data_IF_926222181076
#
_entry.id   IF_926222181076
#
_cell.length_a   1.000
_cell.length_b   1.000
_cell.length_c   1.000
_cell.angle_alpha   90.00
_cell.angle_beta   90.00
_cell.angle_gamma   90.00
#
_symmetry.space_group_name_H-M   'P 1'
#
loop_
_entity.id
_entity.type
_entity.pdbx_description
1 polymer ?
#
# COMPACT_ATOMS: atom_id res chain seq x y z
N UNK A 1 3.02 5.84 10.81
CA UNK A 1 2.17 4.93 9.33
C UNK A 1 0.87 5.02 9.88
N UNK A 2 -0.32 4.87 9.04
CA UNK A 2 -1.41 4.97 9.20
C UNK A 2 -1.96 4.77 7.86
N UNK A 3 -3.87 4.04 7.85
CA UNK A 3 -4.35 3.68 6.60
C UNK A 3 -5.26 4.52 6.43
N UNK A 4 -5.97 4.51 5.23
CA UNK A 4 -7.34 5.13 4.95
C UNK A 4 -8.18 4.61 3.68
N UNK A 5 -9.29 4.60 3.33
CA UNK A 5 -10.02 4.14 2.21
C UNK A 5 -10.15 5.40 1.82
N UNK A 6 -10.41 5.16 0.32
CA UNK A 6 -10.83 6.14 -0.56
C UNK A 6 -13.00 6.28 -0.56
N UNK A 7 -12.95 4.82 -0.41
CA UNK A 7 -14.85 4.55 -0.61
C UNK A 7 -15.12 3.94 1.03
N UNK A 8 -14.24 4.45 2.10
CA UNK A 8 -13.94 3.69 3.41
C UNK A 8 -15.73 3.92 4.29
N UNK A 9 -15.91 2.42 4.53
CA UNK A 9 -17.02 2.25 5.85
C UNK A 9 -16.58 2.71 7.20
N UNK A 10 -16.67 3.98 7.65
CA UNK A 10 -15.55 5.16 8.40
C UNK A 10 -16.51 4.49 9.98
N UNK A 11 -15.81 4.24 10.67
CA UNK A 11 -15.41 3.21 11.86
C UNK A 11 -15.65 2.14 11.57
N UNK A 12 -15.68 1.55 10.75
CA UNK A 12 -15.71 -0.19 11.10
C UNK A 12 -14.47 -0.93 11.25
N UNK A 13 -14.90 -2.08 11.69
CA UNK A 13 -13.81 -2.74 11.58
C UNK A 13 -13.03 -3.48 10.57
N UNK A 14 -11.78 -4.21 10.72
CA UNK A 14 -11.82 -4.90 9.87
C UNK A 14 -12.39 -6.02 9.14
N UNK A 15 -12.04 -5.81 7.89
CA UNK A 15 -12.99 -7.21 6.95
C UNK A 15 -12.98 -8.56 8.38
N UNK A 16 -13.94 -9.58 8.54
CA UNK A 16 -13.26 -10.49 8.72
C UNK A 16 -12.74 -11.48 8.55
N UNK A 17 -12.25 -12.28 7.17
CA UNK A 17 -11.45 -12.23 6.65
C UNK A 17 -9.85 -12.03 6.78
N UNK A 18 -9.70 -10.33 6.36
CA UNK A 18 -8.57 -9.53 6.66
C UNK A 18 -8.50 -9.78 7.73
N UNK A 19 -9.29 -9.49 9.21
CA UNK A 19 -8.77 -9.60 10.25
C UNK A 19 -8.30 -11.27 10.82
N UNK A 20 -8.94 -12.27 10.05
CA UNK A 20 -7.88 -13.81 10.44
C UNK A 20 -7.16 -13.85 9.86
N UNK A 21 -6.45 -13.58 8.84
CA UNK A 21 -5.43 -13.67 7.75
C UNK A 21 -4.40 -12.73 8.77
N UNK A 22 -4.90 -11.33 8.94
CA UNK A 22 -3.99 -10.56 10.18
C UNK A 22 -3.71 -11.54 11.09
N UNK A 23 -4.48 -11.88 11.84
CA UNK A 23 -4.25 -13.03 13.43
C UNK A 23 -3.16 -13.94 13.06
N UNK A 24 -3.16 -14.70 11.93
CA UNK A 24 -2.80 -15.82 11.32
C UNK A 24 -1.06 -15.26 11.36
N UNK A 25 -1.14 -13.98 11.02
CA UNK A 25 0.15 -13.04 11.08
C UNK A 25 0.92 -12.63 12.11
N UNK A 26 0.46 -13.04 13.58
CA UNK A 26 0.32 -11.98 14.89
C UNK A 26 -0.17 -10.85 15.15
N UNK A 27 -0.80 -10.35 14.10
CA UNK A 27 -1.16 -8.56 13.55
C UNK A 27 -2.52 -9.04 14.58
N UNK A 28 -2.76 -7.70 15.54
CA UNK A 28 -3.38 -7.51 16.49
C UNK A 28 -4.07 -6.35 15.28
N UNK A 29 -5.80 -6.41 14.91
CA UNK A 29 -6.32 -5.86 14.35
C UNK A 29 -7.46 -5.46 15.24
N UNK A 30 -7.66 -5.52 16.15
CA UNK A 30 -9.17 -5.19 16.92
C UNK A 30 -9.16 -3.63 16.84
N UNK A 31 -7.97 -3.32 17.20
CA UNK A 31 -7.85 -1.75 17.02
C UNK A 31 -8.03 -1.03 15.84
N UNK A 32 -8.04 -1.67 14.54
CA UNK A 32 -8.19 -1.10 13.33
C UNK A 32 -9.26 -0.21 13.67
N UNK A 33 -9.69 0.93 12.81
CA UNK A 33 -11.08 1.52 12.90
C UNK A 33 -10.94 1.99 10.82
N UNK A 34 -11.69 1.57 10.15
CA UNK A 34 -11.42 2.38 9.12
C UNK A 34 -11.89 3.76 9.06
N UNK A 35 -11.47 4.54 7.98
CA UNK A 35 -11.52 6.09 7.83
C UNK A 35 -11.58 6.33 6.77
N UNK A 36 -12.40 7.78 6.07
CA UNK A 36 -12.02 7.98 4.96
C UNK A 36 -10.30 8.95 4.32
N UNK A 37 -10.08 8.49 3.54
CA UNK A 37 -8.82 9.44 3.13
C UNK A 37 -9.14 10.44 2.64
N UNK A 38 -8.75 11.67 3.29
CA UNK A 38 -8.74 13.04 3.07
C UNK A 38 -7.56 13.51 2.38
N UNK A 39 -7.36 15.18 2.12
CA UNK A 39 -6.33 16.33 1.94
C UNK A 39 -5.70 15.91 3.00
N UNK A 40 -6.24 16.36 4.56
CA UNK A 40 -5.29 16.43 5.61
C UNK A 40 -4.27 14.68 5.66
N UNK A 41 -4.87 13.97 5.28
CA UNK A 41 -4.18 12.57 5.75
C UNK A 41 -3.11 12.75 4.91
N UNK A 42 -3.56 13.14 3.37
CA UNK A 42 -2.08 13.05 2.34
C UNK A 42 -0.87 13.94 2.65
N UNK A 43 -1.21 15.46 2.84
CA UNK A 43 -1.02 16.34 3.59
C UNK A 43 0.53 15.53 4.57
N UNK A 44 0.28 15.13 5.46
CA UNK A 44 1.02 14.81 6.55
C UNK A 44 1.53 13.44 6.43
N UNK A 45 1.24 12.99 5.18
CA UNK A 45 2.08 11.49 4.65
C UNK A 45 3.22 12.03 3.82
N UNK A 46 4.52 11.34 3.91
CA UNK A 46 5.91 11.46 2.82
C UNK A 46 5.55 10.70 1.76
N UNK A 47 5.05 9.36 1.98
CA UNK A 47 4.39 9.06 0.87
C UNK A 47 3.12 7.85 1.40
N UNK A 48 2.61 7.60 0.05
CA UNK A 48 1.28 7.22 0.03
C UNK A 48 1.42 5.89 -0.64
N UNK A 49 0.91 4.54 -0.04
CA UNK A 49 1.61 2.80 -0.73
C UNK A 49 0.18 2.80 -1.05
N UNK A 50 -0.61 2.36 -1.89
CA UNK A 50 -1.93 1.83 -2.54
C UNK A 50 -2.01 0.82 -3.14
N UNK A 51 -2.49 0.29 -3.07
CA UNK A 51 -3.13 -1.40 -3.44
C UNK A 51 -3.30 -1.66 -5.24
N UNK A 52 -4.14 -0.61 -5.83
CA UNK A 52 -4.49 -0.58 -6.93
C UNK A 52 -4.53 0.63 -7.63
N UNK A 53 -4.67 0.64 -9.29
CA UNK A 53 -4.84 1.58 -10.42
C UNK A 53 -5.90 2.98 -9.74
N UNK A 54 -6.80 2.27 -9.23
CA UNK A 54 -8.49 2.93 -9.01
C UNK A 54 -7.84 4.18 -7.75
N UNK A 55 -6.84 3.86 -7.15
CA UNK A 55 -6.47 5.05 -5.59
C UNK A 55 -5.64 5.70 -6.43
N UNK A 56 -4.95 5.31 -7.09
CA UNK A 56 -3.88 6.90 -8.18
C UNK A 56 -5.03 7.72 -8.51
N UNK A 57 -6.18 6.72 -9.32
CA UNK A 57 -6.92 7.80 -10.13
C UNK A 57 -7.98 8.38 -9.27
N UNK A 58 -8.38 8.03 -7.91
CA UNK A 58 -8.98 8.59 -7.22
C UNK A 58 -8.13 9.98 -6.67
N UNK A 59 -6.90 9.91 -6.17
CA UNK A 59 -6.19 10.61 -5.58
C UNK A 59 -5.69 11.44 -6.63
N UNK A 60 -5.21 11.60 -8.11
CA UNK A 60 -5.17 12.25 -8.97
C UNK A 60 -6.72 13.64 -9.19
N UNK A 61 -7.96 12.72 -8.76
CA UNK A 61 -9.14 13.50 -9.11
C UNK A 61 -9.88 14.52 -7.87
N UNK A 62 -9.41 13.81 -6.70
CA UNK A 62 -9.76 14.39 -5.79
C UNK A 62 -8.88 15.37 -5.01
N UNK A 63 -7.28 15.04 -5.30
CA UNK A 63 -6.31 15.65 -4.82
C UNK A 63 -5.33 15.70 -5.34
N UNK A 64 -4.93 16.24 -6.93
CA UNK A 64 -3.90 16.31 -7.55
C UNK A 64 -2.97 16.61 -7.18
N UNK A 65 -2.56 17.50 -6.10
CA UNK A 65 -1.43 17.85 -5.65
C UNK A 65 -0.79 17.63 -4.54
N UNK A 66 -1.50 15.82 -4.22
CA UNK A 66 -0.70 15.05 -3.74
C UNK A 66 -0.35 13.36 -4.39
N UNK A 67 -0.96 14.05 -5.70
CA UNK A 67 -0.57 12.88 -6.92
C UNK A 67 0.81 12.27 -6.45
N UNK A 68 1.37 13.22 -6.48
CA UNK A 68 3.47 13.23 -6.76
C UNK A 68 4.01 11.80 -5.34
N UNK A 69 3.13 11.82 -4.50
CA UNK A 69 3.51 10.71 -3.08
C UNK A 69 3.15 10.01 -3.27
N UNK A 70 1.90 9.46 -4.35
CA UNK A 70 1.07 7.89 -4.40
C UNK A 70 1.83 7.22 -5.17
N UNK A 71 2.55 6.07 -4.69
CA UNK A 71 3.00 4.84 -5.44
C UNK A 71 2.43 3.62 -4.95
N UNK A 72 2.02 2.74 -6.21
CA UNK A 72 1.66 1.19 -6.07
C UNK A 72 2.90 0.18 -4.81
N UNK A 73 2.26 0.02 -3.68
CA UNK A 73 2.84 -1.05 -2.97
C UNK A 73 3.60 -1.87 -4.09
N UNK A 74 2.88 -2.94 -5.13
CA UNK A 74 3.70 -3.55 -5.59
C UNK A 74 4.36 -3.11 -6.63
N UNK A 75 4.22 -2.26 -7.12
CA UNK A 75 5.39 -1.24 -7.74
C UNK A 75 6.71 -0.97 -6.96
N UNK A 76 6.98 -0.01 -6.14
CA UNK A 76 7.42 -0.53 -5.12
C UNK A 76 8.69 -1.52 -4.73
N UNK A 77 7.90 -2.06 -4.40
CA UNK A 77 8.17 -3.43 -3.87
C UNK A 77 9.57 -3.72 -5.46
N UNK A 78 8.62 -4.31 -6.73
CA UNK A 78 9.69 -4.65 -7.50
C UNK A 78 10.73 -3.91 -8.12
N UNK A 79 10.40 -2.16 -7.88
CA UNK A 79 10.96 -1.01 -8.23
C UNK A 79 12.58 -1.83 -7.49
N UNK A 80 12.29 -1.98 -6.17
CA UNK A 80 13.39 -2.20 -4.87
C UNK A 80 13.95 -3.77 -5.06
N UNK A 81 13.21 -4.40 -5.19
CA UNK A 81 14.36 -5.71 -5.76
C UNK A 81 15.15 -5.80 -7.36
N UNK A 82 14.49 -4.99 -8.24
CA UNK A 82 15.09 -4.77 -9.23
C UNK A 82 16.51 -3.33 -9.13
N UNK A 83 16.70 -3.21 -7.91
CA UNK A 83 17.88 -2.36 -7.72
C UNK A 83 19.27 -3.08 -7.27
N UNK A 84 20.39 -1.88 -7.99
CA UNK A 84 21.59 -2.76 -7.43
C UNK A 84 21.56 -2.82 -5.85
N UNK A 85 22.12 -3.78 -5.34
CA UNK A 85 22.53 -4.26 -4.12
C UNK A 85 22.93 -3.43 -3.40
N UNK A 86 24.35 -2.43 -3.82
CA UNK A 86 24.99 -1.64 -2.79
C UNK A 86 23.89 0.23 -3.09
N UNK A 87 22.49 -0.19 -3.52
CA UNK A 87 22.30 1.49 -3.74
C UNK A 87 21.50 1.35 -1.97
N UNK A 88 21.78 2.55 -1.11
CA UNK A 88 20.71 2.56 0.16
C UNK A 88 19.40 3.37 -0.37
N UNK A 89 18.74 3.30 0.20
CA UNK A 89 17.09 4.00 -0.31
C UNK A 89 16.61 3.95 1.37
N UNK A 90 15.70 5.16 1.15
CA UNK A 90 15.05 5.36 2.64
C UNK A 90 13.66 5.78 2.24
N UNK A 91 12.82 5.89 3.20
CA UNK A 91 11.20 6.28 2.98
C UNK A 91 11.27 7.31 2.12
N UNK A 92 12.00 8.17 2.40
CA UNK A 92 11.68 9.63 1.68
C UNK A 92 12.65 9.83 -0.38
N UNK A 93 13.29 8.73 -0.15
CA UNK A 93 13.90 8.29 -1.97
C UNK A 93 13.21 7.25 -2.51
N UNK A 94 11.88 6.86 -1.89
CA UNK A 94 11.30 5.99 -2.72
C UNK A 94 10.40 6.26 -3.61
N UNK A 95 9.89 7.49 -3.89
CA UNK A 95 9.29 7.40 -5.09
C UNK A 95 10.63 7.84 -5.89
N UNK A 96 11.37 8.65 -5.75
CA UNK A 96 12.86 9.12 -6.59
C UNK A 96 13.28 7.66 -6.95
N UNK A 97 13.39 6.56 -6.40
CA UNK A 97 13.82 5.46 -6.87
C UNK A 97 12.80 4.90 -7.38
N UNK A 98 11.21 4.49 -7.55
CA UNK A 98 10.69 3.99 -8.40
C UNK A 98 10.97 4.72 -9.72
N UNK A 99 11.21 6.22 -9.58
CA UNK A 99 11.07 6.40 -10.91
C UNK A 99 12.00 6.31 -11.67
N UNK A 100 13.18 6.55 -11.27
CA UNK A 100 14.77 6.50 -11.50
C UNK A 100 15.22 5.17 -12.34
N UNK A 101 14.18 3.78 -12.08
CA UNK A 101 14.13 2.66 -12.43
C UNK A 101 13.33 2.46 -13.66
N UNK A 102 12.25 3.49 -14.12
CA UNK A 102 11.15 3.53 -14.97
C UNK A 102 10.91 2.35 -15.02
N UNK A 103 9.86 2.34 -13.52
CA UNK A 103 9.62 0.87 -13.51
C UNK A 103 7.61 1.52 -13.42
N UNK A 104 7.21 0.70 -14.54
CA UNK A 104 6.10 1.29 -15.03
C UNK A 104 4.94 0.76 -14.62
N UNK A 105 3.89 1.28 -13.99
CA UNK A 105 2.78 0.25 -13.40
C UNK A 105 2.71 -0.92 -14.17
N UNK A 106 2.67 -1.90 -14.01
CA UNK A 106 1.23 -2.79 -14.73
C UNK A 106 0.25 -3.69 -13.51
N UNK A 107 -0.45 -4.64 -14.21
CA UNK A 107 -1.54 -5.61 -13.94
C UNK A 107 -0.65 -6.72 -12.54
N UNK A 108 0.20 -7.09 -12.69
CA UNK A 108 1.06 -7.67 -11.38
C UNK A 108 1.27 -7.07 -10.19
N UNK A 109 1.31 -5.82 -10.40
CA UNK A 109 1.73 -4.52 -9.54
C UNK A 109 0.47 -4.77 -8.22
N UNK A 110 -0.77 -4.94 -8.74
CA UNK A 110 -2.15 -4.47 -8.00
C UNK A 110 -2.54 -5.63 -6.65
N UNK A 111 -2.94 -5.59 -5.55
CA UNK A 111 -3.16 -5.87 -4.57
C UNK A 111 -4.86 -6.29 -4.84
N UNK A 112 -5.54 -7.08 -5.70
CA UNK A 112 -7.15 -7.25 -5.50
C UNK A 112 -7.65 -7.30 -4.55
N UNK A 113 -9.23 -6.19 -4.65
CA UNK A 113 -9.44 -5.92 -3.24
C UNK A 113 -10.57 -7.27 -2.61
N UNK A 114 -10.00 -7.71 -1.96
CA UNK A 114 -10.66 -8.81 -1.47
C UNK A 114 -11.90 -8.92 -0.59
N UNK A 115 -12.42 -7.57 -0.08
CA UNK A 115 -13.71 -7.22 0.13
C UNK A 115 -14.87 -8.17 0.04
N UNK A 116 -15.03 -9.13 1.00
CA UNK A 116 -16.83 -10.09 0.43
C UNK A 116 -16.17 -10.64 -0.80
N UNK A 117 -15.16 -11.02 -1.37
CA UNK A 117 -15.25 -12.01 -2.40
C UNK A 117 -14.06 -13.34 -2.22
N UNK A 118 -14.13 -13.86 -0.56
CA UNK A 118 -13.98 -15.13 -0.07
C UNK A 118 -12.89 -15.36 0.69
N UNK A 119 -12.47 -16.21 1.26
CA UNK A 119 -11.21 -16.98 1.70
C UNK A 119 -10.18 -16.90 1.14
N UNK A 120 -10.40 -17.42 -0.11
CA UNK A 120 -8.89 -17.73 -0.79
C UNK A 120 -8.44 -16.56 -1.47
N UNK A 121 -8.88 -15.40 -1.84
CA UNK A 121 -9.07 -14.08 -2.27
C UNK A 121 -8.21 -13.54 -0.79
N UNK A 122 -9.16 -13.50 -0.03
CA UNK A 122 -8.40 -12.81 1.29
C UNK A 122 -7.05 -12.85 1.76
N UNK A 123 -6.88 -14.57 1.82
CA UNK A 123 -5.52 -15.27 1.86
C UNK A 123 -4.34 -14.75 0.58
N UNK A 124 -4.87 -14.85 -0.50
CA UNK A 124 -4.15 -13.93 -1.74
C UNK A 124 -3.57 -12.44 -1.37
N UNK A 125 -4.71 -11.85 -0.91
CA UNK A 125 -4.13 -10.24 -0.72
C UNK A 125 -3.36 -10.27 0.46
N UNK A 126 -3.61 -10.65 1.47
CA UNK A 126 -3.15 -10.57 2.64
C UNK A 126 -1.32 -11.49 2.57
N UNK A 127 -1.24 -12.17 1.83
CA UNK A 127 0.28 -12.67 1.42
C UNK A 127 1.15 -12.12 0.69
N UNK A 128 -0.16 -10.89 -0.20
CA UNK A 128 0.66 -10.33 -1.57
C UNK A 128 0.81 -8.99 -0.55
N UNK A 129 0.05 -8.58 0.07
CA UNK A 129 0.86 -7.01 1.17
C UNK A 129 2.06 -7.58 2.40
N UNK A 130 2.24 -8.42 2.93
CA UNK A 130 3.10 -8.90 3.65
C UNK A 130 4.13 -8.90 2.96
N UNK A 131 4.44 -9.89 1.48
CA UNK A 131 5.59 -10.02 0.54
C UNK A 131 6.25 -8.81 0.01
N UNK A 132 5.48 -7.84 -0.24
CA UNK A 132 6.00 -6.70 -0.64
C UNK A 132 6.30 -5.45 0.27
N UNK A 133 5.33 -6.09 1.52
CA UNK A 133 5.96 -4.79 2.77
C UNK A 133 7.37 -5.69 3.22
N UNK A 134 7.80 -6.82 3.47
CA UNK A 134 8.79 -7.76 3.49
C UNK A 134 10.16 -6.88 2.55
N UNK A 135 9.87 -6.43 1.57
CA UNK A 135 10.65 -6.46 0.44
C UNK A 135 11.51 -5.12 0.91
N UNK A 136 10.02 -3.96 1.22
CA UNK A 136 9.91 -2.55 1.23
C UNK A 136 10.87 -2.31 2.75
N UNK A 137 10.31 -3.30 3.68
CA UNK A 137 11.53 -3.60 5.28
C UNK A 137 12.72 -3.87 5.18
N UNK A 138 13.38 -4.73 4.32
CA UNK A 138 14.44 -4.71 3.98
C UNK A 138 15.63 -4.20 3.08
N UNK A 139 14.80 -3.50 2.12
CA UNK A 139 15.53 -2.73 1.50
C UNK A 139 15.56 -1.12 1.98
N UNK A 140 14.52 -0.71 2.75
CA UNK A 140 14.87 0.63 3.44
C UNK A 140 15.32 0.76 5.06
N UNK A 141 16.59 1.79 4.81
CA UNK A 141 16.67 1.95 6.30
C UNK A 141 15.72 3.29 6.61
N UNK A 142 15.90 3.70 8.32
CA UNK A 142 14.84 4.53 8.85
C UNK A 142 15.55 5.75 8.55
#
# INVERSE_FOLDING_TARGET
MSSAGIAALVGNEMDPLMAHEAALRGIDARKHRARQLTGRILKDADVVLVFGPEHVEWIANEYPEHLAKAVSLGQAARALQSRPRLASSSWRTLLDDVQALSVEPCEADEIKDPYRRGEGIAKCAAGRICADLDVLSAALSR
#
